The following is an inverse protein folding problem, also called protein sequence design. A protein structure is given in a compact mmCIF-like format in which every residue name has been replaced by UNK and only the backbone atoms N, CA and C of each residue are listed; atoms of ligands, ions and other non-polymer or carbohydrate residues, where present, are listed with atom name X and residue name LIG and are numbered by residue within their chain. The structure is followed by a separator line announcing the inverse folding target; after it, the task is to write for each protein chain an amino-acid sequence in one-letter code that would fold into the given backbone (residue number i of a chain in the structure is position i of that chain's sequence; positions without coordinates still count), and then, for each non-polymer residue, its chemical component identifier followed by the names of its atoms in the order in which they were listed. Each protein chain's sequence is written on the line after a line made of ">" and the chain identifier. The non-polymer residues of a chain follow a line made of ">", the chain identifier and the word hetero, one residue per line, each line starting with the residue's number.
data_IF_095933585032
#
_entry.id   IF_095933585032
#
_cell.length_a   1.000
_cell.length_b   1.000
_cell.length_c   1.000
_cell.angle_alpha   90.00
_cell.angle_beta   90.00
_cell.angle_gamma   90.00
#
_symmetry.space_group_name_H-M   'P 1'
#
loop_
_entity.id
_entity.type
_entity.pdbx_description
1 polymer ?
#
# COMPACT_ATOMS: atom_id res chain seq x y z
N UNK A 1 -16.52 13.52 6.82
CA UNK A 1 -16.04 12.55 6.20
C UNK A 1 -16.46 11.28 7.08
N UNK A 2 -16.83 10.02 6.13
CA UNK A 2 -17.38 9.10 6.24
C UNK A 2 -16.25 7.97 6.43
N UNK A 3 -16.35 6.89 7.23
CA UNK A 3 -15.37 6.17 7.76
C UNK A 3 -14.89 5.17 6.54
N UNK A 4 -15.60 5.31 5.59
CA UNK A 4 -15.52 4.72 4.38
C UNK A 4 -14.28 5.80 3.33
N UNK A 5 -14.66 6.79 3.32
CA UNK A 5 -13.98 7.58 2.28
C UNK A 5 -12.73 7.25 3.38
N UNK A 6 -12.97 7.84 4.50
CA UNK A 6 -11.58 7.97 5.40
C UNK A 6 -10.48 6.48 5.19
N UNK A 7 -10.86 5.29 4.63
CA UNK A 7 -10.36 4.17 4.62
C UNK A 7 -10.23 4.00 3.46
N UNK A 8 -10.56 4.46 2.16
CA UNK A 8 -10.27 4.48 0.71
C UNK A 8 -9.27 6.13 1.00
N UNK A 9 -9.11 6.74 1.75
CA UNK A 9 -8.01 7.71 1.53
C UNK A 9 -6.86 7.23 2.18
N UNK A 10 -6.72 6.56 3.11
CA UNK A 10 -5.76 5.71 4.16
C UNK A 10 -4.68 4.88 3.41
N UNK A 11 -5.92 3.78 2.08
CA UNK A 11 -5.39 2.92 1.57
C UNK A 11 -4.80 3.64 0.11
N UNK A 12 -5.21 4.55 -0.21
CA UNK A 12 -4.82 5.52 -1.58
C UNK A 12 -3.10 6.20 -1.19
N UNK A 13 -3.21 6.92 -0.23
CA UNK A 13 -2.15 7.35 0.34
C UNK A 13 -0.93 6.27 0.31
N UNK A 14 -1.79 5.19 0.93
CA UNK A 14 -0.64 4.31 1.07
C UNK A 14 0.09 3.25 -0.11
N UNK A 15 -0.87 3.62 -1.06
CA UNK A 15 -0.54 2.50 -2.63
C UNK A 15 0.60 3.69 -2.63
N UNK A 16 0.24 4.95 -2.98
CA UNK A 16 1.12 6.23 -3.55
C UNK A 16 2.31 5.96 -2.59
N UNK A 17 2.57 5.94 -1.82
CA UNK A 17 3.77 5.99 -1.44
C UNK A 17 4.81 4.38 -1.41
N UNK A 18 3.72 3.34 -1.80
CA UNK A 18 4.23 2.50 -2.04
C UNK A 18 4.95 2.40 -3.70
N UNK A 19 4.03 2.80 -4.51
CA UNK A 19 4.87 3.26 -5.85
C UNK A 19 5.92 4.14 -5.66
N UNK A 20 6.25 5.03 -5.23
CA UNK A 20 7.42 5.81 -5.07
C UNK A 20 8.14 4.95 -4.55
N UNK A 21 7.73 4.31 -3.57
CA UNK A 21 9.11 2.94 -3.34
C UNK A 21 9.46 2.45 -3.91
N UNK A 22 8.63 1.89 -5.06
CA UNK A 22 9.03 1.03 -6.14
C UNK A 22 10.08 1.81 -7.26
N UNK A 23 9.72 3.09 -7.29
CA UNK A 23 10.39 3.71 -8.14
C UNK A 23 11.80 3.94 -7.63
N UNK A 24 12.03 4.33 -6.76
CA UNK A 24 13.12 4.47 -5.98
C UNK A 24 14.25 3.02 -6.16
N UNK A 25 13.44 2.02 -5.15
CA UNK A 25 14.23 0.81 -5.47
C UNK A 25 14.83 0.63 -7.10
N UNK A 26 13.95 0.72 -8.37
CA UNK A 26 13.68 0.62 -9.41
C UNK A 26 15.54 1.67 -9.90
N UNK A 27 15.33 2.63 -9.25
CA UNK A 27 16.54 3.82 -9.98
C UNK A 27 18.04 3.36 -9.33
N UNK A 28 17.20 2.57 -7.74
CA UNK A 28 18.95 2.32 -7.12
C UNK A 28 19.66 0.85 -7.87
N UNK A 29 18.44 -0.01 -8.16
CA UNK A 29 19.23 -0.55 -9.14
C UNK A 29 19.51 -0.55 -10.18
N UNK A 30 18.90 0.39 -11.14
CA UNK A 30 19.84 0.12 -12.42
C UNK A 30 21.29 1.27 -12.24
N UNK A 31 21.10 2.08 -11.48
CA UNK A 31 22.63 2.96 -11.38
C UNK A 31 23.71 2.19 -10.58
N UNK A 32 23.18 1.05 -9.93
CA UNK A 32 24.35 0.45 -9.55
C UNK A 32 24.86 -0.39 -9.87
N UNK A 33 23.91 -1.45 -10.71
CA UNK A 33 24.34 -2.29 -11.47
C UNK A 33 25.30 -1.67 -12.50
N UNK A 34 25.29 -0.55 -12.78
CA UNK A 34 26.31 0.37 -13.63
C UNK A 34 27.69 0.60 -13.21
N UNK A 35 27.93 0.76 -11.79
CA UNK A 35 28.76 0.60 -10.35
C UNK A 35 29.62 -0.37 -10.76
N UNK A 36 28.84 -1.44 -10.66
CA UNK A 36 29.28 -3.20 -10.50
C UNK A 36 30.38 -3.63 -11.83
N UNK A 37 29.89 -2.77 -12.75
CA UNK A 37 30.22 -3.30 -13.86
C UNK A 37 32.25 -2.88 -14.08
N UNK A 38 32.53 -1.75 -13.07
CA UNK A 38 33.81 -0.72 -12.81
C UNK A 38 34.68 -1.10 -11.53
N UNK A 39 33.63 -1.44 -10.67
CA UNK A 39 34.09 -0.88 -9.22
C UNK A 39 34.33 -2.06 -8.10
N UNK A 40 33.69 -3.51 -8.02
CA UNK A 40 34.15 -4.52 -7.67
C UNK A 40 32.57 -4.71 -6.27
N UNK A 41 32.82 -5.69 -5.91
CA UNK A 41 30.97 -6.23 -5.21
C UNK A 41 30.89 -5.32 -3.60
N UNK A 42 31.96 -5.30 -2.86
CA UNK A 42 31.97 -4.66 -1.69
C UNK A 42 31.50 -3.47 -1.41
N UNK A 43 32.55 -2.41 -2.74
CA UNK A 43 32.22 -1.08 -2.45
C UNK A 43 30.34 -0.84 -3.09
N UNK A 44 29.90 -1.56 -3.88
CA UNK A 44 28.48 -1.86 -4.24
C UNK A 44 27.55 -1.75 -2.86
N UNK A 45 28.08 -2.45 -1.91
CA UNK A 45 26.87 -2.47 -0.89
C UNK A 45 27.12 -1.49 -0.13
N UNK A 46 27.63 -0.59 0.23
CA UNK A 46 28.38 0.95 1.23
C UNK A 46 27.89 1.40 0.13
N UNK A 47 27.86 1.83 -1.22
CA UNK A 47 27.80 2.72 -2.06
C UNK A 47 25.87 2.49 -2.15
N UNK A 48 25.63 1.36 -2.58
CA UNK A 48 23.96 1.18 -2.29
C UNK A 48 23.14 2.06 -0.80
N UNK A 49 23.90 1.42 0.24
CA UNK A 49 23.48 1.92 1.34
C UNK A 49 23.31 3.18 1.71
N UNK A 50 24.24 4.15 0.99
CA UNK A 50 24.40 5.37 1.24
C UNK A 50 23.98 6.00 0.14
N UNK A 51 23.07 5.76 -0.86
CA UNK A 51 22.47 5.56 -2.01
C UNK A 51 21.47 6.10 -1.78
N UNK A 52 20.87 7.91 -1.77
CA UNK A 52 19.97 8.73 -1.47
C UNK A 52 18.51 7.94 -1.84
N UNK A 53 18.28 7.64 -2.97
CA UNK A 53 17.28 6.86 -3.41
C UNK A 53 17.07 5.32 -3.10
N UNK A 54 17.55 4.57 -2.25
CA UNK A 54 17.98 3.76 -1.40
C UNK A 54 17.09 4.19 0.14
N UNK A 55 17.11 5.32 0.55
CA UNK A 55 16.90 5.81 2.03
C UNK A 55 15.69 6.54 1.67
N UNK A 56 15.31 7.07 0.13
CA UNK A 56 13.77 7.68 -0.36
C UNK A 56 12.86 6.15 -0.32
N UNK A 57 13.39 5.70 -0.39
CA UNK A 57 12.44 3.93 -0.61
C UNK A 57 11.76 3.56 0.69
N UNK A 58 12.86 3.33 1.69
CA UNK A 58 13.06 2.82 3.05
C UNK A 58 11.73 4.16 3.83
N UNK A 59 12.54 5.20 3.44
CA UNK A 59 11.26 6.46 3.94
C UNK A 59 9.52 6.38 3.59
N UNK A 60 9.35 6.13 2.04
CA UNK A 60 8.39 5.78 1.44
C UNK A 60 7.62 4.65 1.99
N UNK A 61 8.06 3.37 2.29
CA UNK A 61 7.73 2.18 2.76
C UNK A 61 7.25 2.68 4.16
N UNK A 62 8.11 2.94 4.90
CA UNK A 62 7.66 3.83 6.28
C UNK A 62 5.90 4.28 6.84
N UNK A 63 6.32 5.30 5.82
CA UNK A 63 4.89 6.41 5.64
C UNK A 63 3.96 5.21 5.08
N UNK A 64 3.94 4.26 3.96
CA UNK A 64 3.17 3.72 3.53
C UNK A 64 2.39 2.69 4.90
N UNK A 65 3.57 2.12 5.63
CA UNK A 65 3.13 1.19 6.71
C UNK A 65 2.15 2.03 7.81
N UNK A 66 2.71 3.12 7.71
CA UNK A 66 2.13 4.05 8.85
C UNK A 66 0.73 4.75 8.30
N UNK A 67 0.17 4.39 7.25
CA UNK A 67 -1.40 4.51 6.54
C UNK A 67 -1.99 3.42 6.59
N UNK A 68 -0.83 2.68 6.51
CA UNK A 68 -1.90 1.33 6.68
C UNK A 68 -2.56 0.60 8.01
N UNK A 69 -1.45 0.60 8.77
CA UNK A 69 -1.93 1.05 10.00
C UNK A 69 -2.59 1.35 10.72
N UNK A 70 -2.74 2.92 10.25
CA UNK A 70 -4.49 3.96 10.38
C UNK A 70 -5.97 2.84 9.79
N UNK A 71 -5.50 2.77 8.68
CA UNK A 71 -6.43 1.73 7.93
C UNK A 71 -6.90 0.59 8.49
N UNK A 72 -5.88 -0.28 9.48
CA UNK A 72 -6.36 -1.29 10.25
C UNK A 72 -7.34 -1.36 11.31
N UNK A 73 -7.58 -0.01 11.86
CA UNK A 73 -8.83 0.77 12.63
C UNK A 73 -9.79 0.56 11.95
N UNK A 74 -10.32 0.80 10.74
CA UNK A 74 -11.48 0.46 10.09
C UNK A 74 -11.74 -0.88 9.12
N UNK A 75 -10.65 -1.79 9.63
CA UNK A 75 -11.19 -3.03 9.39
C UNK A 75 -12.71 -3.27 9.19
N UNK A 76 -13.01 -3.67 10.37
CA UNK A 76 -14.32 -3.67 10.34
C UNK A 76 -15.44 -3.37 9.40
N UNK A 77 -15.11 -2.59 8.77
CA UNK A 77 -15.85 -2.14 7.19
C UNK A 77 -16.15 -3.02 6.49
N UNK A 78 -14.76 -3.69 6.26
CA UNK A 78 -14.42 -4.41 5.09
C UNK A 78 -14.43 -6.00 6.17
N UNK A 79 -15.47 -6.85 6.09
CA UNK A 79 -15.17 -8.11 6.60
C UNK A 79 -14.35 -8.99 6.63
N UNK A 80 -13.94 -9.01 4.81
CA UNK A 80 -13.22 -9.91 3.88
C UNK A 80 -11.38 -9.21 4.19
N UNK A 81 -11.46 -8.12 4.45
CA UNK A 81 -10.54 -7.14 5.28
C UNK A 81 -9.55 -7.85 6.40
N UNK A 82 -10.63 -8.02 7.23
CA UNK A 82 -10.52 -8.23 8.96
C UNK A 82 -9.95 -9.70 8.69
N UNK A 83 -9.97 -11.05 7.49
CA UNK A 83 -9.44 -12.28 6.75
C UNK A 83 -8.22 -12.20 5.97
N UNK A 84 -7.91 -10.95 5.28
CA UNK A 84 -7.51 -10.68 4.17
C UNK A 84 -5.71 -11.04 4.43
N UNK A 85 -5.09 -11.77 3.57
CA UNK A 85 -3.69 -11.84 3.20
C UNK A 85 -3.20 -10.53 3.23
N UNK A 86 -3.68 -9.36 2.90
CA UNK A 86 -3.31 -8.11 3.20
C UNK A 86 -2.57 -7.89 4.51
N UNK A 87 -2.79 -7.91 5.74
CA UNK A 87 -2.75 -7.38 7.01
C UNK A 87 -1.59 -8.14 7.37
N UNK A 88 -1.41 -9.75 6.92
CA UNK A 88 -0.66 -10.61 7.30
C UNK A 88 0.66 -10.36 6.35
N UNK A 89 0.30 -9.91 5.26
CA UNK A 89 1.57 -9.23 4.78
C UNK A 89 2.06 -8.27 5.11
N UNK A 90 1.49 -7.13 5.43
CA UNK A 90 1.57 -6.16 6.41
C UNK A 90 2.47 -6.19 7.51
N UNK A 91 1.93 -7.04 8.20
CA UNK A 91 2.92 -7.76 9.20
C UNK A 91 3.92 -8.04 9.51
N UNK A 92 4.20 -9.21 8.33
CA UNK A 92 5.17 -9.62 7.93
C UNK A 92 6.26 -8.95 7.35
N UNK A 93 5.77 -8.57 6.59
CA UNK A 93 6.56 -7.89 5.29
C UNK A 93 7.19 -6.33 6.23
N UNK A 94 6.08 -5.53 6.84
CA UNK A 94 6.60 -4.13 7.15
C UNK A 94 7.42 -4.25 8.49
N UNK A 95 7.38 -5.27 9.11
CA UNK A 95 8.26 -5.03 10.61
C UNK A 95 9.21 -5.37 10.58
N UNK A 96 10.45 -6.27 10.11
CA UNK A 96 11.37 -6.42 9.85
C UNK A 96 11.92 -6.89 8.87
N UNK A 97 11.06 -7.91 7.80
CA UNK A 97 11.44 -8.71 6.75
C UNK A 97 11.55 -7.85 5.71
N UNK A 98 10.82 -6.40 5.18
CA UNK A 98 11.11 -5.84 4.29
C UNK A 98 12.80 -4.83 4.37
N UNK A 99 12.69 -4.18 5.37
CA UNK A 99 13.98 -3.67 6.39
C UNK A 99 15.29 -4.68 5.86
N UNK A 100 15.25 -6.12 6.04
CA UNK A 100 16.34 -7.03 5.59
C UNK A 100 16.40 -7.52 4.92
N UNK A 101 15.47 -8.09 4.26
CA UNK A 101 15.53 -7.89 2.49
C UNK A 101 16.68 -6.89 1.38
N UNK A 102 15.78 -5.79 1.93
CA UNK A 102 16.87 -3.77 1.86
C UNK A 102 18.43 -4.70 2.39
N UNK A 103 18.55 -4.63 3.57
CA UNK A 103 20.20 -5.15 4.15
C UNK A 103 20.11 -6.13 3.77
N UNK A 104 20.46 -6.98 3.11
CA UNK A 104 20.64 -8.20 2.86
C UNK A 104 20.63 -8.17 0.92
N UNK A 105 20.57 -7.15 0.33
CA UNK A 105 20.69 -6.66 -1.37
C UNK A 105 19.79 -7.89 -1.78
N UNK A 106 18.58 -8.08 -1.22
CA UNK A 106 17.51 -9.17 -1.90
C UNK A 106 16.57 -7.68 -2.67
N UNK A 107 16.54 -6.94 -3.12
CA UNK A 107 16.37 -5.77 -3.96
C UNK A 107 14.92 -6.64 -4.73
N UNK A 108 15.74 -7.28 -5.74
CA UNK A 108 14.21 -7.73 -6.48
C UNK A 108 13.02 -8.60 -5.46
N UNK A 109 13.75 -8.90 -4.52
CA UNK A 109 12.60 -9.51 -3.56
C UNK A 109 11.73 -8.46 -2.94
N UNK A 110 12.54 -7.38 -2.84
CA UNK A 110 11.74 -6.19 -1.73
C UNK A 110 10.79 -5.69 -2.91
N UNK A 111 11.39 -5.44 -4.26
CA UNK A 111 10.65 -5.11 -5.27
C UNK A 111 9.31 -5.89 -5.35
N UNK A 112 9.20 -6.83 -5.54
CA UNK A 112 7.99 -8.46 -5.49
C UNK A 112 7.12 -7.83 -4.46
N UNK A 113 8.00 -7.37 -3.27
CA UNK A 113 7.02 -7.11 -1.74
C UNK A 113 6.41 -6.49 -2.21
N UNK A 114 7.04 -5.24 -2.44
CA UNK A 114 6.46 -3.74 -2.96
C UNK A 114 5.15 -4.28 -3.65
N UNK A 115 5.10 -4.79 -5.10
CA UNK A 115 4.32 -5.04 -5.75
C UNK A 115 2.99 -6.32 -4.96
N UNK A 116 3.40 -7.10 -4.68
CA UNK A 116 2.53 -7.88 -4.40
C UNK A 116 1.68 -7.02 -3.25
N UNK A 117 2.42 -6.22 -2.23
CA UNK A 117 1.36 -4.85 -1.16
C UNK A 117 0.61 -4.57 -1.85
N UNK A 118 1.25 -3.58 -3.10
CA UNK A 118 0.39 -2.72 -3.59
C UNK A 118 -0.75 -3.36 -4.52
N UNK A 119 -0.74 -4.68 -5.16
CA UNK A 119 -1.50 -5.38 -5.70
C UNK A 119 -2.68 -5.30 -4.41
N UNK A 120 -2.39 -5.83 -3.17
CA UNK A 120 -3.55 -6.26 -2.11
C UNK A 120 -3.97 -5.25 -1.70
N UNK A 121 -3.36 -3.96 -1.89
CA UNK A 121 -4.02 -2.61 -1.52
C UNK A 121 -5.39 -2.29 -2.60
N UNK A 122 -4.66 -2.51 -4.05
CA UNK A 122 -5.97 -2.46 -5.00
C UNK A 122 -6.90 -3.47 -5.10
N UNK A 123 -6.58 -4.93 -4.51
CA UNK A 123 -7.84 -5.82 -4.09
C UNK A 123 -8.90 -5.19 -2.98
N UNK A 124 -7.90 -4.85 -2.10
CA UNK A 124 -8.81 -4.16 -0.91
C UNK A 124 -9.93 -2.80 -1.29
N UNK A 125 -8.98 -2.23 -2.46
CA UNK A 125 -9.76 -0.89 -2.48
C UNK A 125 -11.15 -1.41 -3.75
N UNK A 126 -10.82 -2.31 -4.67
CA UNK A 126 -11.85 -2.29 -5.69
C UNK A 126 -13.36 -3.06 -4.81
N UNK A 127 -12.74 -4.36 -3.61
CA UNK A 127 -13.82 -4.48 -2.81
C UNK A 127 -14.53 -3.19 -2.22
N UNK A 128 -13.77 -2.31 -1.30
CA UNK A 128 -14.35 -1.29 -0.89
C UNK A 128 -15.64 -0.37 -1.89
N UNK A 129 -15.23 -0.22 -3.04
CA UNK A 129 -15.47 0.57 -3.81
C UNK A 129 -17.26 -0.83 -4.27
N UNK A 130 -17.17 -1.52 -4.41
CA UNK A 130 -18.48 -3.09 -4.86
C UNK A 130 -18.89 -2.51 -3.57
N UNK A 131 -18.77 -2.70 -2.54
CA UNK A 131 -19.69 -2.50 -1.22
C UNK A 131 -20.37 -1.46 -1.04
N UNK A 132 -19.71 -0.06 -1.07
CA UNK A 132 -20.40 1.33 -1.46
C UNK A 132 -21.43 1.21 -2.70
N UNK A 133 -20.98 0.29 -4.12
CA UNK A 133 -22.07 0.57 -4.94
C UNK A 133 -23.33 -0.70 -4.72
N UNK A 134 -23.12 -1.52 -4.02
CA UNK A 134 -24.38 -2.45 -3.04
C UNK A 134 -24.75 -1.78 -2.03
N UNK A 135 -24.70 -0.85 -1.08
CA UNK A 135 -25.34 -0.40 -0.55
C UNK A 135 -26.46 0.78 -1.19
N UNK A 136 -27.43 0.29 -1.36
CA UNK A 136 -28.60 1.63 -1.79
C UNK A 136 -28.87 2.69 -0.95
N UNK A 137 -28.67 3.77 -1.08
CA UNK A 137 -29.22 4.47 -0.41
C UNK A 137 -30.46 4.63 -0.55
N UNK A 138 -30.88 4.26 0.97
CA UNK A 138 -32.05 4.40 1.85
C UNK A 138 -33.05 5.81 0.79
N UNK A 139 -33.98 4.83 0.26
CA UNK A 139 -34.85 5.46 -0.33
C UNK A 139 -35.54 6.00 0.26
N UNK A 140 -35.57 7.00 0.83
CA UNK A 140 -36.19 7.66 2.13
C UNK A 140 -37.49 7.99 0.76
N UNK A 141 -38.84 6.93 0.60
CA UNK A 141 -39.78 7.35 -0.02
C UNK A 141 -40.47 8.09 1.00
N UNK A 142 -40.64 9.54 1.15
CA UNK A 142 -41.30 10.50 1.42
C UNK A 142 -43.00 9.95 0.93
N UNK A 143 -43.57 9.45 1.42
CA UNK A 143 -45.02 9.18 0.87
C UNK A 143 -45.51 10.81 1.11
N UNK A 144 -45.45 11.62 0.15
CA UNK A 144 -46.56 12.64 0.26
C UNK A 144 -48.24 12.53 -0.14
N UNK A 145 -48.52 13.44 0.56
CA UNK A 145 -49.88 13.32 0.54
C UNK A 145 -51.11 13.24 -0.33
N UNK A 146 -51.96 12.74 0.10
CA UNK A 146 -53.65 13.51 -0.01
C UNK A 146 -53.71 13.70 -1.61
N UNK A 147 -54.90 12.53 -2.43
CA UNK A 147 -55.66 13.29 -3.21
C UNK A 147 -56.67 12.39 -3.15
N UNK A 148 -58.41 12.98 -2.66
CA UNK A 148 -59.34 12.91 -3.34
C UNK A 148 -59.60 12.40 -4.29
N UNK A 149 -60.93 11.68 -5.04
CA UNK A 149 -61.65 11.12 -5.74
C UNK A 149 -62.10 9.87 -5.72
N UNK A 150 -63.48 9.60 -5.69
CA UNK A 150 -64.58 9.80 -5.91
C UNK A 150 -65.36 9.27 -4.39
#
# INVERSE_FOLDING_TARGET
>A
MSEFQELERLLLSARGHLERALDYLSRAETKSVVDMFFGGFVSFLIDLMEYEDYRKAVREIEYARSYLRKARKYSHLIPSLRSSDLWLLLDVAFDSFFTDLLRHFRIMEAKRTVEDAIREIDRALYELRTKRYLTPRETVIYGEEDTRIY
#
